data_IF_706161564067
#
_entry.id   IF_706161564067
#
_cell.length_a   1.000
_cell.length_b   1.000
_cell.length_c   1.000
_cell.angle_alpha   90.00
_cell.angle_beta   90.00
_cell.angle_gamma   90.00
#
_symmetry.space_group_name_H-M   'P 1'
#
loop_
_entity.id
_entity.type
_entity.pdbx_description
1 polymer ?
#
# COMPACT_ATOMS: atom_id res chain seq x y z
N UNK A 1 -1.15 -19.92 24.10
CA UNK A 1 -0.66 -20.41 23.38
C UNK A 1 -0.77 -19.69 22.09
N UNK A 2 -2.22 -19.55 21.36
CA UNK A 2 -2.55 -19.13 20.11
C UNK A 2 -2.13 -18.10 19.73
N UNK A 3 -1.57 -16.71 20.92
CA UNK A 3 -0.96 -15.52 20.57
C UNK A 3 0.05 -15.18 19.87
N UNK A 4 1.10 -16.39 20.27
CA UNK A 4 2.85 -16.59 20.66
C UNK A 4 2.67 -16.73 18.50
N UNK A 5 2.14 -17.78 17.63
CA UNK A 5 1.82 -17.43 16.51
C UNK A 5 1.20 -16.59 15.81
N UNK A 6 0.78 -15.67 15.78
CA UNK A 6 0.02 -14.64 16.00
C UNK A 6 1.03 -13.29 15.91
N UNK A 7 2.23 -13.48 15.91
CA UNK A 7 3.25 -12.10 15.81
C UNK A 7 4.20 -12.57 14.70
N UNK A 8 4.26 -11.41 14.29
CA UNK A 8 5.43 -11.36 12.97
C UNK A 8 6.74 -11.27 13.85
N UNK A 9 7.56 -12.31 12.72
CA UNK A 9 8.85 -11.71 12.58
C UNK A 9 9.54 -10.25 12.47
N UNK A 10 10.75 -10.31 13.00
CA UNK A 10 11.35 -8.87 12.48
C UNK A 10 11.89 -8.91 11.10
N UNK A 11 11.54 -7.75 10.39
CA UNK A 11 12.22 -7.97 8.79
C UNK A 11 12.95 -6.66 8.66
N UNK A 12 14.37 -6.19 8.84
CA UNK A 12 15.11 -4.90 9.13
C UNK A 12 13.96 -4.26 7.36
N UNK A 13 14.52 -5.46 6.08
CA UNK A 13 13.54 -4.62 4.59
C UNK A 13 12.30 -4.09 5.27
N UNK A 14 10.86 -4.64 6.03
CA UNK A 14 10.17 -3.87 6.13
C UNK A 14 10.03 -2.56 7.20
N UNK A 15 11.58 -2.11 7.45
CA UNK A 15 11.76 -0.62 8.36
C UNK A 15 11.11 0.40 7.65
N UNK A 16 12.02 0.02 6.65
CA UNK A 16 12.16 1.28 5.77
C UNK A 16 10.84 2.35 4.70
N UNK A 17 10.00 0.51 4.38
CA UNK A 17 9.16 1.14 3.80
C UNK A 17 7.55 1.41 4.84
N UNK A 18 7.45 0.20 5.90
CA UNK A 18 6.88 0.35 6.67
C UNK A 18 6.74 0.95 8.42
N UNK A 19 7.88 2.18 8.09
CA UNK A 19 7.51 3.04 9.48
C UNK A 19 8.37 2.35 10.52
N UNK A 20 9.22 1.25 10.69
CA UNK A 20 9.99 0.61 11.96
C UNK A 20 8.86 -0.58 12.12
N UNK A 21 8.05 -1.60 11.08
CA UNK A 21 7.22 -2.10 11.20
C UNK A 21 6.07 -1.48 11.96
N UNK A 22 5.77 -0.41 11.85
CA UNK A 22 4.33 0.36 12.27
C UNK A 22 2.98 0.03 11.31
N UNK A 23 2.52 -1.30 11.11
CA UNK A 23 1.75 -1.49 9.98
C UNK A 23 0.96 -2.44 10.01
N UNK A 24 -0.05 -2.82 9.56
CA UNK A 24 -0.46 -4.29 9.39
C UNK A 24 -0.25 -5.73 9.40
N UNK A 25 0.66 -5.55 8.39
CA UNK A 25 1.40 -6.93 7.77
C UNK A 25 2.61 -7.46 7.99
N UNK A 26 3.32 -6.50 9.30
CA UNK A 26 4.41 -7.24 9.66
C UNK A 26 4.72 -6.67 10.86
N UNK A 27 3.77 -5.95 11.71
CA UNK A 27 3.72 -5.66 13.05
C UNK A 27 3.40 -6.74 14.07
N UNK A 28 4.33 -6.51 15.34
CA UNK A 28 4.14 -7.41 16.46
C UNK A 28 3.06 -7.14 16.79
N UNK A 29 2.22 -8.69 16.73
CA UNK A 29 1.15 -8.74 17.64
C UNK A 29 1.16 -8.14 19.37
N UNK A 30 -0.04 -7.07 19.26
CA UNK A 30 0.57 -6.17 20.53
C UNK A 30 -0.71 -5.18 20.68
N UNK A 31 -1.28 -4.42 21.20
CA UNK A 31 -1.95 -3.54 21.70
C UNK A 31 -2.10 -2.55 20.35
N UNK A 32 -0.92 -2.06 19.90
CA UNK A 32 -0.98 -1.14 18.46
C UNK A 32 -1.96 -1.77 17.49
N UNK A 33 -1.36 -2.76 16.82
CA UNK A 33 -1.56 -4.03 15.88
C UNK A 33 -3.24 -4.29 15.97
N UNK A 34 -3.60 -4.25 17.33
CA UNK A 34 -5.39 -4.77 17.43
C UNK A 34 -6.25 -3.32 17.46
N UNK A 35 -5.61 -2.65 17.62
CA UNK A 35 -6.35 -0.93 17.55
C UNK A 35 -6.25 -0.57 16.45
N UNK A 36 -5.22 -1.06 15.07
CA UNK A 36 -5.01 -0.46 14.27
C UNK A 36 -5.85 -1.13 13.24
N UNK A 37 -5.50 -2.82 13.59
CA UNK A 37 -6.86 -3.46 13.01
C UNK A 37 -8.42 -2.98 12.94
N UNK A 38 -8.72 -2.92 14.27
CA UNK A 38 -10.16 -2.78 14.48
C UNK A 38 -10.48 -1.17 13.81
N UNK A 39 -9.69 0.03 14.09
CA UNK A 39 -9.79 0.98 13.40
C UNK A 39 -10.45 0.69 11.46
N UNK A 40 -9.04 0.01 11.30
CA UNK A 40 -9.11 0.00 9.72
C UNK A 40 -10.62 -0.95 9.47
N UNK A 41 -10.92 -2.37 9.93
CA UNK A 41 -12.16 -3.09 10.05
C UNK A 41 -13.13 -1.94 10.16
N UNK A 42 -13.59 -0.73 10.98
CA UNK A 42 -14.58 -0.30 11.16
C UNK A 42 -14.55 0.58 10.53
N UNK A 43 -13.62 1.49 10.09
CA UNK A 43 -13.90 2.94 9.34
C UNK A 43 -13.41 2.54 7.88
N UNK A 44 -12.59 1.68 7.27
CA UNK A 44 -12.24 1.65 5.97
C UNK A 44 -12.97 0.60 5.55
N UNK A 45 -13.44 -0.94 5.95
CA UNK A 45 -13.32 -1.83 5.86
C UNK A 45 -15.33 -2.46 6.19
N UNK A 46 -15.62 -1.25 6.47
CA UNK A 46 -17.14 -1.77 6.94
C UNK A 46 -17.88 -1.67 5.72
N UNK A 47 -19.12 -2.34 6.09
CA UNK A 47 -19.61 -2.51 4.63
C UNK A 47 -20.13 -1.04 3.81
N UNK A 48 -20.48 -0.50 4.98
CA UNK A 48 -21.31 0.79 4.79
C UNK A 48 -20.17 1.92 3.53
N UNK A 49 -18.72 1.68 4.26
CA UNK A 49 -17.77 2.97 3.31
C UNK A 49 -17.55 1.65 2.25
N UNK A 50 -17.44 0.51 2.08
CA UNK A 50 -17.44 -0.48 0.80
C UNK A 50 -18.80 0.26 0.27
N UNK A 51 -20.02 0.40 0.65
CA UNK A 51 -20.86 0.62 -0.38
C UNK A 51 -20.40 2.28 -0.70
N UNK A 52 -20.13 3.08 0.38
CA UNK A 52 -20.01 4.11 -0.21
C UNK A 52 -18.92 4.33 -1.79
N UNK A 53 -18.02 3.42 -1.77
CA UNK A 53 -16.84 3.51 -3.02
C UNK A 53 -17.07 2.70 -3.87
N UNK A 54 -19.08 1.93 -3.94
CA UNK A 54 -19.23 1.66 -4.89
C UNK A 54 -19.47 2.44 -6.77
N UNK A 55 -19.33 3.62 -6.53
CA UNK A 55 -19.42 4.29 -7.73
C UNK A 55 -18.16 4.41 -8.45
N UNK A 56 -16.98 4.80 -7.41
CA UNK A 56 -15.80 4.55 -7.70
C UNK A 56 -14.94 3.74 -8.26
N UNK A 57 -15.09 2.41 -7.56
CA UNK A 57 -15.13 1.27 -8.39
C UNK A 57 -16.28 0.81 -10.08
N UNK A 58 -16.93 1.45 -9.97
CA UNK A 58 -17.95 1.24 -10.90
C UNK A 58 -17.03 1.98 -12.16
N UNK A 59 -16.66 3.31 -12.32
CA UNK A 59 -16.18 4.11 -13.24
C UNK A 59 -14.99 3.35 -13.40
N UNK A 60 -14.42 2.96 -12.51
CA UNK A 60 -12.83 2.22 -12.91
C UNK A 60 -12.93 0.79 -13.84
N UNK A 61 -13.99 0.15 -13.24
CA UNK A 61 -14.34 -1.15 -14.14
C UNK A 61 -14.88 -0.87 -15.57
N UNK A 62 -15.23 0.23 -15.72
CA UNK A 62 -15.91 1.09 -16.85
C UNK A 62 -14.99 1.00 -18.04
N UNK A 63 -13.72 1.90 -17.44
CA UNK A 63 -12.70 2.17 -18.14
C UNK A 63 -11.84 0.45 -18.70
N UNK A 64 -11.80 -0.47 -17.55
CA UNK A 64 -11.37 -2.14 -18.57
C UNK A 64 -12.35 -2.23 -19.27
N UNK A 65 -13.37 -2.88 -18.96
CA UNK A 65 -14.67 -2.92 -20.14
C UNK A 65 -14.35 -2.82 -21.02
N UNK A 66 -14.48 -1.27 -21.35
CA UNK A 66 -14.47 -0.35 -22.68
C UNK A 66 -13.09 -0.50 -23.48
N UNK A 67 -11.50 -0.90 -22.77
CA UNK A 67 -11.08 -1.47 -23.52
C UNK A 67 -10.88 -2.68 -23.78
N UNK A 68 -11.80 -3.54 -23.45
CA UNK A 68 -11.82 -4.75 -23.66
C UNK A 68 -13.13 -5.13 -24.67
N UNK A 69 -13.84 -4.16 -25.03
CA UNK A 69 -14.70 -3.87 -26.10
C UNK A 69 -13.80 -3.55 -27.47
N UNK A 70 -12.78 -2.70 -27.15
CA UNK A 70 -12.21 -2.00 -28.11
C UNK A 70 -11.28 -3.30 -28.91
N UNK A 71 -10.61 -4.51 -28.10
CA UNK A 71 -9.93 -5.21 -28.85
C UNK A 71 -10.90 -6.50 -28.87
N UNK A 72 -12.10 -6.78 -29.03
CA UNK A 72 -13.02 -7.67 -29.47
C UNK A 72 -12.33 -8.56 -30.91
N UNK A 73 -11.84 -10.19 -29.85
CA UNK A 73 -11.75 -11.00 -31.24
C UNK A 73 -9.94 -11.17 -30.97
N UNK A 74 -9.00 -10.28 -30.04
CA UNK A 74 -7.65 -10.16 -29.96
C UNK A 74 -7.32 -11.17 -28.72
N UNK A 75 -6.18 -11.84 -28.74
CA UNK A 75 -5.98 -11.10 -27.39
C UNK A 75 -5.24 -10.51 -26.55
N UNK A 76 -5.15 -10.68 -25.60
CA UNK A 76 -5.01 -9.25 -24.84
C UNK A 76 -4.30 -9.81 -24.14
N UNK A 77 -2.71 -9.83 -23.64
CA UNK A 77 -2.64 -9.38 -21.89
C UNK A 77 -3.18 -8.52 -20.97
N UNK A 78 -3.85 -9.45 -19.86
CA UNK A 78 -4.81 -8.53 -18.92
C UNK A 78 -4.04 -8.00 -17.92
N UNK A 79 -2.34 -8.81 -17.61
CA UNK A 79 -1.43 -8.71 -16.19
C UNK A 79 -1.36 -6.89 -15.88
N UNK A 80 -0.80 -6.05 -17.09
CA UNK A 80 -0.46 -4.51 -16.89
C UNK A 80 -1.94 -3.98 -16.41
N UNK A 81 -2.75 -4.38 -17.09
CA UNK A 81 -4.00 -3.38 -17.12
C UNK A 81 -4.92 -4.02 -16.04
N UNK A 82 -4.87 -4.74 -14.99
CA UNK A 82 -5.71 -5.40 -14.26
C UNK A 82 -4.49 -5.05 -12.44
N UNK A 83 -3.24 -5.16 -12.96
CA UNK A 83 -2.48 -4.26 -11.88
C UNK A 83 -2.84 -2.92 -11.74
N UNK A 84 -3.26 -2.33 -13.14
CA UNK A 84 -3.59 -0.92 -12.98
C UNK A 84 -4.73 -0.39 -12.80
N UNK A 85 -5.50 -1.17 -12.69
CA UNK A 85 -6.68 -1.29 -12.28
C UNK A 85 -6.94 -1.32 -10.74
N UNK A 86 -6.23 -2.23 -10.14
CA UNK A 86 -6.56 -2.30 -8.86
C UNK A 86 -4.93 -1.05 -8.22
N UNK A 87 -4.40 -0.89 -8.61
CA UNK A 87 -3.27 0.42 -8.31
C UNK A 87 -4.06 1.69 -7.78
N UNK A 88 -5.11 1.86 -9.09
CA UNK A 88 -5.41 3.47 -9.10
C UNK A 88 -7.05 3.46 -8.26
N UNK A 89 -7.51 1.68 -7.80
CA UNK A 89 -8.85 1.62 -6.97
C UNK A 89 -8.43 2.07 -6.05
N UNK A 90 -7.27 1.32 -5.91
CA UNK A 90 -6.69 1.50 -3.90
C UNK A 90 -6.24 3.12 -3.91
N UNK A 91 -5.59 3.42 -4.79
CA UNK A 91 -5.18 5.24 -4.47
C UNK A 91 -6.54 6.69 -4.76
N UNK A 92 -7.60 5.68 -4.95
CA UNK A 92 -8.79 6.50 -4.86
C UNK A 92 -9.54 6.34 -4.10
N UNK A 93 -9.55 5.06 -2.92
CA UNK A 93 -10.24 4.77 -2.11
C UNK A 93 -9.50 5.35 -1.14
N UNK A 94 -8.39 4.93 -0.90
CA UNK A 94 -7.50 5.85 0.68
C UNK A 94 -7.23 6.98 0.49
N UNK A 95 -6.84 7.33 -0.71
CA UNK A 95 -6.29 9.02 -1.15
C UNK A 95 -7.48 9.59 -1.48
N UNK A 96 -8.11 9.04 -1.81
CA UNK A 96 -9.52 10.24 -2.97
C UNK A 96 -8.99 10.69 -3.93
N UNK A 97 -7.29 10.49 -4.72
CA UNK A 97 -7.02 10.42 -5.55
C UNK A 97 -5.96 10.02 -6.48
N UNK A 98 -5.90 9.88 -7.72
CA UNK A 98 -4.85 8.88 -8.33
C UNK A 98 -3.23 8.83 -8.29
N UNK A 99 -2.17 8.20 -7.58
CA UNK A 99 -1.06 9.12 -7.61
C UNK A 99 -0.58 9.56 -9.01
N UNK A 100 0.08 10.44 -8.72
CA UNK A 100 1.01 11.26 -9.79
C UNK A 100 1.53 9.73 -10.67
N UNK A 101 1.31 10.28 -12.04
CA UNK A 101 2.43 9.61 -12.85
C UNK A 101 3.66 9.25 -13.24
N UNK A 102 4.45 10.25 -11.96
CA UNK A 102 5.83 10.24 -12.43
C UNK A 102 6.31 8.81 -11.22
N UNK A 103 5.20 8.92 -10.15
CA UNK A 103 5.78 7.64 -9.25
C UNK A 103 5.32 6.23 -9.72
N UNK A 104 5.06 6.08 -10.64
CA UNK A 104 4.68 4.77 -11.35
C UNK A 104 3.76 3.57 -10.63
N UNK A 105 3.16 4.16 -10.13
CA UNK A 105 2.24 2.85 -9.08
C UNK A 105 2.50 1.32 -9.10
N UNK A 106 2.18 0.93 -10.61
CA UNK A 106 2.40 -0.88 -10.86
C UNK A 106 4.26 -1.14 -10.40
N UNK A 107 5.01 0.23 -11.17
CA UNK A 107 6.69 -0.80 -11.13
C UNK A 107 6.61 -0.14 -9.84
N UNK A 108 6.18 0.68 -9.07
CA UNK A 108 6.85 0.82 -7.55
C UNK A 108 6.34 -0.45 -6.75
N UNK A 109 4.98 -0.53 -7.06
CA UNK A 109 4.24 -1.81 -5.95
C UNK A 109 4.62 -3.18 -6.25
N UNK A 110 5.43 -3.15 -7.70
CA UNK A 110 6.15 -4.40 -8.06
C UNK A 110 7.53 -4.47 -7.65
N UNK A 111 8.09 -3.60 -7.57
CA UNK A 111 9.51 -3.70 -6.72
C UNK A 111 9.70 -3.78 -5.69
N UNK A 112 8.69 -3.07 -5.13
CA UNK A 112 8.18 -3.16 -3.60
C UNK A 112 8.28 -4.73 -3.05
N UNK A 113 7.21 -5.56 -3.83
CA UNK A 113 6.74 -6.77 -3.64
C UNK A 113 8.12 -7.52 -3.88
N UNK A 114 8.78 -7.17 -4.77
CA UNK A 114 10.17 -8.47 -5.54
C UNK A 114 10.97 -8.07 -4.23
N UNK A 115 11.00 -6.89 -3.76
CA UNK A 115 12.31 -6.73 -3.02
C UNK A 115 11.88 -7.30 -1.68
N UNK A 116 10.49 -7.20 -1.18
CA UNK A 116 10.17 -7.64 0.57
C UNK A 116 10.19 -8.90 0.09
N UNK A 117 9.74 -10.21 -0.92
CA UNK A 117 9.33 -11.38 -1.49
C UNK A 117 11.05 -11.66 -1.18
N UNK A 118 12.25 -11.63 -1.50
CA UNK A 118 13.47 -12.00 -1.71
C UNK A 118 14.04 -12.26 0.07
N UNK A 119 14.49 -13.22 0.04
CA UNK A 119 15.27 -13.90 1.11
C UNK A 119 16.30 -13.02 1.57
N UNK A 120 16.55 -12.03 2.67
CA UNK A 120 17.33 -11.50 3.22
C UNK A 120 18.77 -12.68 3.82
N UNK A 121 19.77 -12.82 3.01
CA UNK A 121 20.49 -13.58 3.64
C UNK A 121 21.16 -13.22 4.80
N UNK A 122 21.39 -11.95 5.74
CA UNK A 122 21.67 -11.62 7.06
C UNK A 122 21.14 -12.27 8.26
N UNK A 123 19.09 -12.75 7.52
CA UNK A 123 18.11 -12.92 8.13
C UNK A 123 18.54 -14.44 8.57
N UNK A 124 19.15 -15.10 7.67
CA UNK A 124 19.46 -16.74 7.95
C UNK A 124 21.02 -16.84 8.08
N UNK A 125 21.81 -15.94 8.45
CA UNK A 125 23.30 -15.85 8.44
C UNK A 125 23.61 -14.55 9.22
N UNK A 126 23.86 -14.62 10.50
CA UNK A 126 23.93 -13.15 11.19
C UNK A 126 25.05 -12.64 10.91
N UNK A 127 26.35 -13.35 10.45
CA UNK A 127 27.45 -13.32 10.22
C UNK A 127 27.65 -11.71 9.07
N UNK A 128 26.69 -11.99 8.20
CA UNK A 128 26.68 -10.94 7.10
C UNK A 128 25.58 -9.87 7.29
N UNK A 129 24.24 -9.90 7.92
CA UNK A 129 24.08 -8.84 8.56
C UNK A 129 24.08 -7.78 8.16
N UNK A 130 25.21 -7.14 8.47
CA UNK A 130 26.13 -6.17 8.81
C UNK A 130 26.08 -5.44 7.42
N UNK A 131 26.60 -6.18 6.11
CA UNK A 131 26.97 -6.42 4.92
C UNK A 131 25.89 -5.48 3.70
N UNK A 132 24.49 -5.87 3.97
CA UNK A 132 23.40 -5.84 2.96
C UNK A 132 24.18 -6.28 1.45
N UNK A 133 24.63 -7.16 1.65
CA UNK A 133 25.51 -8.03 0.18
C UNK A 133 24.41 -8.25 -1.05
N UNK A 134 23.14 -8.05 -0.55
CA UNK A 134 22.26 -8.54 -1.46
C UNK A 134 21.84 -6.43 -1.87
N UNK A 135 21.87 -5.78 -0.95
CA UNK A 135 21.54 -4.13 -1.17
C UNK A 135 19.66 -4.12 -1.06
N UNK A 136 19.52 -4.92 -0.22
CA UNK A 136 17.96 -4.95 0.33
C UNK A 136 17.47 -3.78 0.33
N UNK A 137 18.30 -4.14 2.01
CA UNK A 137 18.34 -2.82 2.86
C UNK A 137 17.74 -1.32 1.97
N UNK A 138 19.43 -1.11 1.08
CA UNK A 138 19.61 0.11 0.35
C UNK A 138 18.46 0.23 -0.54
N UNK A 139 17.93 -1.09 -1.01
CA UNK A 139 16.81 -0.38 -2.21
C UNK A 139 15.63 -0.11 -1.45
N UNK A 140 15.54 -0.87 -0.49
CA UNK A 140 13.83 -0.28 0.23
C UNK A 140 13.89 0.68 0.55
N UNK A 141 15.24 1.51 0.81
CA UNK A 141 15.24 3.06 1.61
C UNK A 141 15.08 3.86 0.14
N UNK A 142 15.62 3.47 -1.20
CA UNK A 142 15.18 4.14 -2.06
C UNK A 142 13.59 4.22 -2.42
N UNK A 143 13.19 3.29 -2.41
CA UNK A 143 11.71 3.01 -2.78
C UNK A 143 11.07 3.72 -1.68
N UNK A 144 11.34 4.00 -0.25
CA UNK A 144 10.58 4.61 0.58
C UNK A 144 10.63 5.78 0.50
N UNK A 145 11.36 6.34 -0.09
CA UNK A 145 11.73 8.24 -0.28
C UNK A 145 10.43 8.75 -1.22
N UNK A 146 10.54 8.10 -2.58
CA UNK A 146 9.23 8.66 -3.00
C UNK A 146 7.70 7.91 -2.86
N UNK A 147 7.72 6.90 -1.83
CA UNK A 147 6.24 7.05 -1.12
C UNK A 147 6.00 7.80 0.40
N UNK A 148 6.95 8.65 0.74
CA UNK A 148 7.30 9.16 2.06
C UNK A 148 6.56 10.77 1.31
N UNK A 149 7.23 11.38 0.04
CA UNK A 149 7.27 12.46 -0.44
C UNK A 149 5.43 12.33 -0.53
N UNK A 150 5.00 10.90 -1.36
CA UNK A 150 3.72 11.56 -1.80
C UNK A 150 3.02 11.13 -0.78
N UNK A 151 3.05 10.60 0.74
CA UNK A 151 2.25 10.67 1.43
C UNK A 151 1.96 11.88 2.44
N UNK A 152 3.39 12.56 2.27
CA UNK A 152 3.58 13.79 3.48
C UNK A 152 2.86 14.78 2.19
N UNK A 153 2.43 15.11 1.03
CA UNK A 153 1.65 15.59 0.22
C UNK A 153 0.19 15.38 0.22
N UNK A 154 -0.03 14.00 0.43
CA UNK A 154 -1.44 13.65 0.78
C UNK A 154 -2.09 14.25 2.37
N UNK A 155 -0.99 13.87 3.14
CA UNK A 155 -1.69 14.56 4.38
C UNK A 155 -1.52 16.32 4.54
N UNK A 156 -0.40 16.73 4.01
CA UNK A 156 -0.58 18.40 3.80
C UNK A 156 -1.84 18.89 3.33
N UNK A 157 -2.32 18.23 2.13
CA UNK A 157 -3.21 18.41 1.13
C UNK A 157 -4.72 18.74 2.06
N UNK A 158 -4.80 17.41 2.67
CA UNK A 158 -6.06 17.07 3.64
C UNK A 158 -5.74 18.14 4.78
N UNK A 159 -4.88 18.04 5.71
CA UNK A 159 -4.59 19.13 6.79
C UNK A 159 -5.22 20.48 6.29
N UNK A 160 -4.80 21.39 5.45
CA UNK A 160 -4.86 22.38 4.29
C UNK A 160 -6.98 22.71 4.04
N UNK A 161 -7.24 21.04 3.75
CA UNK A 161 -8.50 21.16 3.45
C UNK A 161 -9.38 21.00 4.65
N UNK A 162 -8.86 20.81 5.78
CA UNK A 162 -9.66 20.80 7.29
C UNK A 162 -9.46 22.28 7.74
N UNK A 163 -8.55 22.83 7.36
CA UNK A 163 -8.26 24.20 8.37
C UNK A 163 -9.02 25.26 7.72
N UNK A 164 -9.58 24.89 6.01
CA UNK A 164 -10.46 26.00 5.70
C UNK A 164 -12.15 25.37 5.35
N UNK A 165 -12.19 24.37 6.45
CA UNK A 165 -13.99 24.08 6.11
C UNK A 165 -13.49 23.19 8.11
N UNK A 166 -14.39 24.09 8.89
CA UNK A 166 -14.57 23.80 10.38
C UNK A 166 -15.98 22.76 10.13
N UNK A 167 -15.03 21.88 10.42
CA UNK A 167 -15.78 20.78 10.27
C UNK A 167 -15.62 19.43 10.44
N UNK A 168 -16.17 18.96 11.51
CA UNK A 168 -15.55 17.45 12.02
C UNK A 168 -15.87 16.59 11.28
N UNK A 169 -15.69 15.82 10.77
CA UNK A 169 -15.53 14.08 10.75
C UNK A 169 -14.45 13.62 9.71
N UNK A 170 -12.96 13.71 10.12
CA UNK A 170 -11.99 13.09 9.20
C UNK A 170 -12.15 11.76 9.17
N UNK A 171 -12.34 10.74 8.33
CA UNK A 171 -12.39 9.56 8.07
C UNK A 171 -11.94 8.96 6.28
N UNK A 172 -11.24 10.17 5.72
CA UNK A 172 -10.79 10.07 4.21
C UNK A 172 -9.27 9.62 4.49
#
# INVERSE_FOLDING_TARGET
MILFFSSRPYSEVSQYIFYDQRNLVSSKYGPYWRNMSKLCTLQLLSNAKIHSFQSMRKQELEILVDFLKQHRGIVVDLTDKISSLSANMFCLIIFGKYMDEDLGINEFVKETMCTAARPKLGDYIPFFGVFDLQGLSRRMKELAKPLDEFLERVIDEHLHKFSDKNQAKDIV
#
